data_IF_172948343600
#
_entry.id   IF_172948343600
#
_cell.length_a   1.000
_cell.length_b   1.000
_cell.length_c   1.000
_cell.angle_alpha   90.00
_cell.angle_beta   90.00
_cell.angle_gamma   90.00
#
_symmetry.space_group_name_H-M   'P 1'
#
loop_
_entity.id
_entity.type
_entity.pdbx_description
1 polymer ?
#
# COMPACT_ATOMS: atom_id res chain seq x y z
N UNK A 1 -6.48 -13.52 -46.21
CA UNK A 1 -6.75 -12.00 -46.10
C UNK A 1 -7.63 -12.60 -44.84
N UNK A 2 -7.52 -11.97 -43.56
CA UNK A 2 -6.04 -11.31 -42.45
C UNK A 2 -7.15 -12.32 -41.12
N UNK A 3 -5.69 -12.84 -40.23
CA UNK A 3 -6.39 -13.36 -39.30
C UNK A 3 -6.22 -12.23 -38.30
N UNK A 4 -7.06 -11.69 -37.95
CA UNK A 4 -7.42 -10.54 -36.04
C UNK A 4 -7.47 -11.25 -34.97
N UNK A 5 -6.07 -11.28 -34.62
CA UNK A 5 -6.32 -11.97 -33.38
C UNK A 5 -6.78 -10.71 -32.35
N UNK A 6 -7.87 -11.35 -31.36
CA UNK A 6 -8.17 -10.29 -30.26
C UNK A 6 -7.17 -10.06 -29.04
N UNK A 7 -5.90 -9.40 -29.36
CA UNK A 7 -5.04 -9.15 -28.60
C UNK A 7 -5.86 -8.61 -27.21
N UNK A 8 -6.05 -9.52 -26.18
CA UNK A 8 -6.38 -9.13 -25.25
C UNK A 8 -5.50 -8.29 -24.14
N UNK A 9 -5.71 -7.03 -24.66
CA UNK A 9 -4.98 -6.14 -24.17
C UNK A 9 -5.08 -5.98 -22.52
N UNK A 10 -4.16 -7.11 -21.99
CA UNK A 10 -4.11 -7.08 -20.41
C UNK A 10 -2.43 -6.03 -20.39
N UNK A 11 -2.84 -4.36 -20.39
CA UNK A 11 -2.34 -3.56 -19.74
C UNK A 11 -1.55 -4.03 -18.51
N UNK A 12 -0.12 -4.57 -18.26
CA UNK A 12 0.17 -4.92 -17.32
C UNK A 12 0.04 -3.58 -16.47
N UNK A 13 -0.30 -3.74 -15.19
CA UNK A 13 -0.55 -2.21 -14.42
C UNK A 13 0.56 -2.03 -13.88
N UNK A 14 1.72 -1.78 -14.37
CA UNK A 14 3.07 -1.56 -14.25
C UNK A 14 3.13 -0.27 -13.03
N UNK A 15 3.16 -0.79 -11.80
CA UNK A 15 2.80 0.40 -10.69
C UNK A 15 4.08 0.78 -10.04
N UNK A 16 4.61 1.91 -9.53
CA UNK A 16 5.82 2.41 -8.94
C UNK A 16 5.24 3.15 -7.76
N UNK A 17 5.71 2.20 -6.71
CA UNK A 17 5.26 2.86 -5.49
C UNK A 17 6.88 3.69 -4.69
N UNK A 18 6.85 4.76 -4.20
CA UNK A 18 7.32 5.35 -3.50
C UNK A 18 7.19 5.47 -2.18
N UNK A 19 7.72 4.33 -1.16
CA UNK A 19 7.45 4.29 0.10
C UNK A 19 7.64 5.73 1.17
N UNK A 20 7.12 6.36 1.69
CA UNK A 20 7.77 7.70 2.15
C UNK A 20 8.08 7.00 3.50
N UNK A 21 8.75 8.22 4.28
CA UNK A 21 9.03 7.61 5.71
C UNK A 21 7.78 7.07 6.87
N UNK A 22 8.35 6.22 7.99
CA UNK A 22 7.41 5.34 8.73
C UNK A 22 7.04 6.51 9.74
N UNK A 23 5.99 6.67 9.74
CA UNK A 23 5.30 7.61 11.22
C UNK A 23 5.04 6.37 12.25
N UNK A 24 5.88 6.46 13.47
CA UNK A 24 6.02 5.65 14.73
C UNK A 24 5.05 5.96 15.48
N UNK A 25 4.43 4.58 16.48
CA UNK A 25 3.15 4.87 16.90
C UNK A 25 1.87 5.64 16.40
N UNK A 26 1.87 5.50 14.88
CA UNK A 26 0.34 5.69 14.39
C UNK A 26 -0.08 4.84 13.35
N UNK A 27 -1.03 4.55 12.83
CA UNK A 27 -2.06 4.39 12.07
C UNK A 27 -3.15 5.14 11.14
N UNK A 28 -3.36 4.51 10.20
CA UNK A 28 -4.58 5.24 8.91
C UNK A 28 -5.85 4.50 9.36
N UNK A 29 -6.55 4.90 9.75
CA UNK A 29 -8.12 4.50 10.16
C UNK A 29 -8.93 4.58 9.29
N UNK A 30 -9.98 3.61 8.87
CA UNK A 30 -10.93 3.53 8.44
C UNK A 30 -10.84 3.25 6.85
N UNK A 31 -9.56 3.34 6.78
CA UNK A 31 -9.15 3.45 5.13
C UNK A 31 -8.54 1.48 4.86
N UNK A 32 -8.76 0.58 5.62
CA UNK A 32 -8.39 -0.94 5.48
C UNK A 32 -9.08 -1.51 4.79
N UNK A 33 -8.15 -1.70 4.06
CA UNK A 33 -8.68 -2.90 2.44
C UNK A 33 -8.59 -4.31 3.36
N UNK A 34 -7.69 -4.96 3.73
CA UNK A 34 -7.03 -5.85 4.40
C UNK A 34 -5.80 -6.01 4.84
N UNK A 35 -6.45 -7.03 5.99
CA UNK A 35 -5.24 -7.39 7.03
C UNK A 35 -4.72 -8.58 6.71
N UNK A 36 -3.52 -8.38 7.17
CA UNK A 36 -2.73 -10.08 6.91
C UNK A 36 -1.79 -10.10 8.50
N UNK A 37 -2.09 -11.53 8.39
CA UNK A 37 -0.78 -12.14 9.32
C UNK A 37 0.59 -12.30 8.78
N UNK A 38 1.26 -11.29 8.80
CA UNK A 38 2.54 -11.34 8.85
C UNK A 38 3.35 -10.61 10.09
N UNK A 39 4.77 -11.18 10.06
CA UNK A 39 5.56 -10.82 11.09
C UNK A 39 6.99 -9.73 10.34
N UNK A 40 6.86 -9.39 9.75
CA UNK A 40 7.65 -8.55 8.63
C UNK A 40 7.16 -7.37 7.91
N UNK A 41 7.43 -6.12 8.76
CA UNK A 41 6.82 -4.89 8.21
C UNK A 41 7.45 -5.13 6.36
N UNK A 42 8.78 -5.49 6.02
CA UNK A 42 9.02 -5.44 4.50
C UNK A 42 8.04 -6.32 3.55
N UNK A 43 7.68 -7.76 4.37
CA UNK A 43 6.60 -8.27 3.95
C UNK A 43 5.49 -7.77 3.37
N UNK A 44 4.82 -6.95 4.71
CA UNK A 44 3.91 -5.96 4.42
C UNK A 44 3.93 -4.54 3.28
N UNK A 45 5.13 -4.38 3.16
CA UNK A 45 5.37 -3.66 2.00
C UNK A 45 5.64 -4.34 0.92
N UNK A 46 5.90 -5.44 0.61
CA UNK A 46 5.45 -6.13 -1.02
C UNK A 46 4.13 -6.03 -0.99
N UNK A 47 3.39 -6.70 0.19
CA UNK A 47 1.81 -7.14 -0.25
C UNK A 47 1.35 -5.78 -0.45
N UNK A 48 1.61 -4.86 -0.25
CA UNK A 48 1.11 -3.91 -0.25
C UNK A 48 1.35 -3.44 -1.90
N UNK A 49 2.51 -3.16 -2.58
CA UNK A 49 2.83 -3.18 -3.49
C UNK A 49 2.08 -4.11 -4.64
N UNK A 50 1.65 -6.10 -4.59
CA UNK A 50 0.74 -6.32 -5.64
C UNK A 50 -0.70 -6.09 -5.01
N UNK A 51 -0.79 -5.31 -3.94
CA UNK A 51 -2.62 -4.75 -4.17
C UNK A 51 -2.36 -3.66 -4.78
N UNK A 52 -3.13 -3.52 -5.71
CA UNK A 52 -3.47 -2.36 -6.50
C UNK A 52 -4.08 -1.32 -6.38
N UNK A 53 -5.12 -1.62 -5.23
CA UNK A 53 -5.67 -0.65 -4.24
C UNK A 53 -4.90 -0.02 -3.20
N UNK A 54 -3.91 -0.92 -2.67
CA UNK A 54 -3.06 -0.53 -1.68
C UNK A 54 -2.22 0.93 -1.89
N UNK A 55 -2.22 2.49 -1.13
CA UNK A 55 -1.40 3.18 -1.48
C UNK A 55 -1.17 3.46 0.09
N UNK A 56 -1.23 2.83 1.16
CA UNK A 56 -0.28 2.86 2.72
C UNK A 56 -0.63 1.47 3.11
N UNK A 57 0.60 1.65 4.25
CA UNK A 57 0.07 0.07 4.88
C UNK A 57 0.01 0.73 6.47
N UNK A 58 -0.67 0.19 7.39
CA UNK A 58 0.00 -0.39 9.00
C UNK A 58 0.36 -1.63 9.19
N UNK A 59 1.52 -1.31 9.91
CA UNK A 59 1.94 -2.16 10.44
C UNK A 59 2.16 -2.83 12.19
N UNK A 60 2.00 -3.49 12.70
CA UNK A 60 2.10 -3.75 14.19
C UNK A 60 1.74 -4.79 14.75
N UNK A 61 2.08 -4.93 16.22
CA UNK A 61 1.01 -5.90 16.88
C UNK A 61 0.10 -5.92 17.60
N UNK A 62 -1.11 -6.22 17.82
CA UNK A 62 -2.41 -6.50 18.19
C UNK A 62 -2.13 -6.58 19.73
N UNK A 63 -3.20 -6.01 20.68
CA UNK A 63 -3.15 -6.67 21.84
C UNK A 63 -2.79 -8.18 22.11
N UNK A 64 -3.49 -8.82 21.16
CA UNK A 64 -3.48 -10.45 21.10
C UNK A 64 -2.06 -10.73 21.21
N UNK A 65 -1.46 -10.18 20.50
CA UNK A 65 0.10 -10.78 20.35
C UNK A 65 0.59 -10.74 19.34
N UNK A 66 -0.60 -11.40 18.30
CA UNK A 66 -0.65 -11.20 16.47
C UNK A 66 0.65 -9.68 16.06
N UNK A 67 1.50 -9.52 15.13
CA UNK A 67 2.16 -8.85 14.32
C UNK A 67 0.84 -9.18 12.96
N UNK A 68 0.67 -7.79 12.70
CA UNK A 68 -0.40 -7.42 11.47
C UNK A 68 0.12 -6.51 10.48
N UNK A 69 0.04 -6.94 9.27
CA UNK A 69 -0.35 -5.42 8.15
C UNK A 69 -1.72 -5.37 8.07
N UNK A 70 -1.73 -4.10 7.61
CA UNK A 70 -3.08 -3.75 7.60
C UNK A 70 -3.03 -2.86 6.02
N UNK A 71 -3.31 -3.48 5.11
CA UNK A 71 -3.28 -2.65 3.85
C UNK A 71 -4.13 -1.22 3.37
N UNK A 72 -3.72 -0.36 3.35
CA UNK A 72 -4.83 1.11 3.08
C UNK A 72 -5.35 1.22 1.28
N UNK A 73 -6.00 1.94 1.54
CA UNK A 73 -6.77 1.95 0.25
C UNK A 73 -6.31 3.83 0.01
N UNK A 74 -5.69 4.38 0.92
CA UNK A 74 -5.86 5.94 1.50
C UNK A 74 -4.52 6.02 2.22
N UNK A 75 -4.37 7.75 1.63
CA UNK A 75 -2.90 8.13 2.49
C UNK A 75 -2.98 8.92 3.56
N UNK A 76 -2.58 9.40 4.34
CA UNK A 76 -2.38 10.77 5.66
C UNK A 76 -2.16 11.83 4.74
N UNK A 77 -1.67 12.50 3.44
CA UNK A 77 -2.37 13.35 2.62
C UNK A 77 -3.53 13.33 1.78
N UNK A 78 -4.35 12.39 1.76
CA UNK A 78 -5.46 12.73 1.27
C UNK A 78 -6.54 12.56 2.36
N UNK A 79 -6.34 11.68 3.62
CA UNK A 79 -7.25 11.67 4.43
C UNK A 79 -6.43 12.24 5.74
N UNK A 80 -5.90 12.92 6.47
CA UNK A 80 -5.11 13.55 7.11
C UNK A 80 -6.08 13.33 9.05
N UNK A 81 -6.75 13.55 8.96
CA UNK A 81 -7.77 13.62 10.24
C UNK A 81 -7.68 12.10 10.51
N UNK A 82 -7.50 11.16 9.25
CA UNK A 82 -7.98 9.53 10.22
C UNK A 82 -5.95 8.59 10.55
N UNK A 83 -5.16 9.55 10.18
CA UNK A 83 -3.79 9.54 10.81
C UNK A 83 -4.16 9.62 12.55
N UNK A 84 -4.28 8.01 13.44
CA UNK A 84 -4.66 8.12 14.21
C UNK A 84 -3.28 7.76 15.53
N UNK A 85 -2.94 8.24 16.76
CA UNK A 85 -2.01 7.35 17.73
C UNK A 85 -2.66 6.05 17.50
N UNK A 86 -1.50 5.34 17.25
CA UNK A 86 -1.95 3.89 17.95
C UNK A 86 -0.34 2.93 18.42
N UNK A 87 -0.54 3.25 19.81
CA UNK A 87 0.80 2.16 20.38
C UNK A 87 1.24 1.09 19.43
N UNK A 88 2.28 0.85 19.85
CA UNK A 88 3.14 -0.44 19.01
C UNK A 88 2.38 -0.74 17.29
N UNK A 89 2.56 0.33 16.71
CA UNK A 89 2.11 0.14 14.97
C UNK A 89 2.79 1.31 14.84
N UNK A 90 3.04 1.19 13.30
CA UNK A 90 3.89 2.49 12.32
C UNK A 90 3.03 2.48 11.07
N UNK A 91 2.85 3.43 10.75
CA UNK A 91 2.22 4.08 9.42
C UNK A 91 3.06 4.36 8.34
N UNK A 92 2.76 3.72 7.14
CA UNK A 92 3.82 4.07 6.55
C UNK A 92 2.99 4.64 4.70
N UNK A 93 3.15 5.97 4.13
CA UNK A 93 2.34 6.33 3.26
C UNK A 93 3.64 6.36 1.45
N UNK A 94 2.41 5.81 0.81
CA UNK A 94 2.82 5.95 -0.57
C UNK A 94 2.84 6.49 -2.12
N UNK A 95 3.60 7.56 -2.48
CA UNK A 95 3.39 8.31 -3.59
C UNK A 95 4.03 7.33 -5.06
N UNK A 96 2.53 7.24 -6.18
CA UNK A 96 2.58 6.72 -7.01
C UNK A 96 3.53 7.76 -7.96
N UNK A 97 4.44 7.12 -8.74
CA UNK A 97 5.26 7.37 -9.80
C UNK A 97 4.67 7.42 -10.84
N UNK A 98 4.05 8.67 -11.62
CA UNK A 98 3.67 8.84 -13.48
C UNK A 98 4.85 8.29 -13.94
N UNK A 99 5.27 7.27 -14.85
CA UNK A 99 6.14 6.64 -15.40
C UNK A 99 5.87 7.05 -17.34
N UNK A 100 4.86 8.36 -16.95
CA UNK A 100 4.79 8.79 -18.35
C UNK A 100 5.63 10.17 -18.51
N UNK A 101 7.27 10.02 -18.27
CA UNK A 101 8.08 11.09 -18.29
C UNK A 101 9.83 10.73 -18.92
N UNK A 102 9.61 9.62 -19.18
CA UNK A 102 11.56 8.88 -19.97
C UNK A 102 11.76 9.92 -21.11
N UNK A 103 11.72 11.08 -21.51
CA UNK A 103 12.44 12.05 -21.83
C UNK A 103 13.55 11.78 -22.65
N UNK A 104 13.30 10.63 -23.81
CA UNK A 104 14.64 10.44 -24.39
C UNK A 104 14.86 12.06 -25.16
#
# INVERSE_FOLDING_TARGET
>A
MSYFQNILFIADNCRILQFLDAKDGSALEKHVIRTIALNSEHSCRVQCYLENACVSYNFGKRVAGDEVCELNNSTDIQHPDDLKPRVNFIYRGAEKKDLIGEKV
#
